data_IF_200576402420
#
_entry.id   IF_200576402420
#
_cell.length_a   1.000
_cell.length_b   1.000
_cell.length_c   1.000
_cell.angle_alpha   90.00
_cell.angle_beta   90.00
_cell.angle_gamma   90.00
#
_symmetry.space_group_name_H-M   'P 1'
#
loop_
_entity.id
_entity.type
_entity.pdbx_description
1 polymer ?
#
# COMPACT_ATOMS: atom_id res chain seq x y z
N UNK A 1 13.26 2.82 -21.09
CA UNK A 1 12.74 4.10 -20.67
C UNK A 1 10.87 3.77 -20.61
N UNK A 2 10.31 4.12 -19.62
CA UNK A 2 8.90 4.17 -19.43
C UNK A 2 8.73 5.51 -19.38
N UNK A 3 7.97 5.62 -19.89
CA UNK A 3 7.16 7.11 -19.86
C UNK A 3 6.49 7.66 -18.12
N UNK A 4 6.51 6.85 -17.40
CA UNK A 4 6.31 6.53 -15.87
C UNK A 4 8.04 6.96 -15.25
N UNK A 5 8.78 6.47 -16.13
CA UNK A 5 9.74 6.73 -15.21
C UNK A 5 9.92 8.24 -14.25
N UNK A 6 10.13 8.27 -13.27
CA UNK A 6 10.82 9.82 -12.27
C UNK A 6 9.58 10.05 -11.87
N UNK A 7 8.21 9.83 -12.22
CA UNK A 7 6.76 10.58 -11.68
C UNK A 7 6.51 10.44 -10.15
N UNK A 8 6.04 11.81 -9.91
CA UNK A 8 6.01 12.35 -8.93
C UNK A 8 4.35 12.23 -8.34
N UNK A 9 4.05 12.26 -6.62
CA UNK A 9 2.53 12.38 -6.67
C UNK A 9 1.44 12.75 -7.49
N UNK A 10 2.04 13.78 -8.30
CA UNK A 10 1.12 14.73 -9.04
C UNK A 10 0.85 14.26 -10.90
N UNK A 11 1.77 13.37 -10.98
CA UNK A 11 1.52 13.29 -12.44
C UNK A 11 1.00 11.61 -12.03
N UNK A 12 1.43 10.86 -11.39
CA UNK A 12 0.99 9.45 -10.92
C UNK A 12 -0.90 9.97 -10.90
N UNK A 13 -1.13 11.03 -10.04
CA UNK A 13 -2.90 11.52 -9.88
C UNK A 13 -3.28 11.73 -10.79
N UNK A 14 -2.74 12.44 -11.92
CA UNK A 14 -3.00 12.73 -13.41
C UNK A 14 -3.15 11.51 -14.38
N UNK A 15 -2.16 10.76 -14.50
CA UNK A 15 -2.19 9.41 -15.36
C UNK A 15 -3.43 8.66 -14.60
N UNK A 16 -3.04 8.43 -13.35
CA UNK A 16 -4.45 7.38 -12.87
C UNK A 16 -5.89 8.06 -13.11
N UNK A 17 -6.22 9.57 -12.80
CA UNK A 17 -6.83 10.02 -13.40
C UNK A 17 -7.65 9.50 -14.59
N UNK A 18 -6.87 9.55 -15.46
CA UNK A 18 -6.95 9.49 -17.08
C UNK A 18 -7.50 8.03 -17.26
N UNK A 19 -6.54 7.44 -16.57
CA UNK A 19 -7.18 6.17 -16.89
C UNK A 19 -7.96 5.43 -16.21
N UNK A 20 -8.44 6.04 -14.78
CA UNK A 20 -10.09 5.77 -14.60
C UNK A 20 -11.14 6.30 -15.70
N UNK A 21 -11.18 7.57 -15.81
CA UNK A 21 -11.94 8.11 -17.06
C UNK A 21 -11.86 7.06 -18.27
N UNK A 22 -10.93 6.99 -18.50
CA UNK A 22 -11.05 6.28 -19.98
C UNK A 22 -11.32 5.00 -20.07
N UNK A 23 -10.56 4.03 -18.94
CA UNK A 23 -10.62 2.66 -19.17
C UNK A 23 -11.77 2.07 -18.11
N UNK A 24 -12.56 1.20 -18.63
CA UNK A 24 -13.64 0.01 -17.30
C UNK A 24 -13.02 -0.88 -16.49
N UNK A 25 -12.14 -1.26 -17.29
CA UNK A 25 -10.99 -2.03 -16.33
C UNK A 25 -10.12 -1.54 -15.38
N UNK A 26 -9.92 -0.34 -15.21
CA UNK A 26 -9.08 0.20 -14.48
C UNK A 26 -9.83 0.56 -13.11
N UNK A 27 -11.03 1.01 -13.90
CA UNK A 27 -12.11 1.44 -12.67
C UNK A 27 -12.89 0.11 -12.12
N UNK A 28 -13.11 -0.74 -12.97
CA UNK A 28 -12.66 -1.88 -12.01
C UNK A 28 -12.34 -2.69 -11.12
N UNK A 29 -11.40 -2.66 -11.25
CA UNK A 29 -10.02 -3.14 -11.13
C UNK A 29 -9.91 -2.09 -9.01
N UNK A 30 -9.96 -0.83 -9.43
CA UNK A 30 -10.48 0.32 -8.19
C UNK A 30 -11.48 0.14 -7.37
N UNK A 31 -12.50 -0.58 -7.49
CA UNK A 31 -14.04 -1.09 -7.29
C UNK A 31 -13.82 -2.79 -6.62
N UNK A 32 -13.00 -3.53 -7.62
CA UNK A 32 -12.66 -4.85 -6.32
C UNK A 32 -11.44 -4.64 -5.32
N UNK A 33 -10.90 -3.81 -5.50
CA UNK A 33 -9.97 -3.05 -3.95
C UNK A 33 -10.86 -2.76 -3.00
N UNK A 34 -12.18 -1.88 -2.91
CA UNK A 34 -13.34 -1.20 -2.03
C UNK A 34 -12.87 -2.55 -1.08
N UNK A 35 -13.51 -2.11 0.22
CA UNK A 35 -14.06 -3.36 0.89
C UNK A 35 -15.54 -3.64 0.44
N UNK A 36 -16.18 -4.84 0.68
CA UNK A 36 -17.24 -5.11 0.20
C UNK A 36 -18.56 -4.73 0.63
N UNK A 37 -18.92 -4.28 1.52
CA UNK A 37 -20.08 -3.00 2.00
C UNK A 37 -20.19 -2.23 1.45
N UNK A 38 -18.60 -1.31 0.55
CA UNK A 38 -19.06 -0.36 0.35
C UNK A 38 -18.65 -0.53 -1.38
N UNK A 39 -18.36 -1.67 -1.93
CA UNK A 39 -18.42 -1.71 -2.84
C UNK A 39 -19.72 -2.05 -3.72
N UNK A 40 -21.18 -2.00 -3.47
CA UNK A 40 -22.14 -2.23 -3.72
C UNK A 40 -23.15 -1.46 -3.24
N UNK A 41 -22.31 0.13 -2.54
CA UNK A 41 -23.10 0.97 -2.93
C UNK A 41 -21.96 2.03 -3.93
N UNK A 42 -20.75 2.07 -4.51
CA UNK A 42 -19.86 2.64 -5.22
C UNK A 42 -19.70 1.63 -6.23
N UNK A 43 -20.58 2.47 -7.36
CA UNK A 43 -20.92 1.38 -8.35
C UNK A 43 -19.59 2.75 -9.66
N UNK A 44 -18.24 2.19 -9.85
CA UNK A 44 -17.59 2.83 -10.34
C UNK A 44 -17.95 2.88 -12.08
N UNK A 45 -18.68 1.86 -12.74
CA UNK A 45 -19.30 1.97 -13.80
C UNK A 45 -19.84 2.79 -14.21
N UNK A 46 -20.56 3.78 -13.68
CA UNK A 46 -21.54 4.38 -13.93
C UNK A 46 -21.15 5.84 -13.55
N UNK A 47 -20.28 6.41 -13.47
CA UNK A 47 -19.60 8.00 -13.07
C UNK A 47 -19.98 9.03 -13.97
N UNK A 48 -20.51 10.04 -13.24
CA UNK A 48 -21.03 11.31 -13.83
C UNK A 48 -20.06 12.39 -13.87
N UNK A 49 -18.55 11.90 -12.86
CA UNK A 49 -17.25 12.77 -13.58
C UNK A 49 -16.46 12.45 -12.73
N UNK A 50 -14.70 12.80 -13.22
CA UNK A 50 -13.89 12.81 -12.31
C UNK A 50 -12.87 13.99 -12.76
N UNK A 51 -12.60 14.26 -11.05
CA UNK A 51 -12.17 16.10 -11.22
C UNK A 51 -10.43 15.66 -10.37
N UNK A 52 -9.40 16.13 -10.50
CA UNK A 52 -8.70 16.48 -10.20
C UNK A 52 -8.35 17.94 -9.65
N UNK A 53 -8.24 18.25 -8.63
CA UNK A 53 -8.17 19.75 -7.90
C UNK A 53 -7.18 19.91 -7.74
N UNK A 54 -6.23 20.88 -9.07
CA UNK A 54 -5.27 21.70 -9.78
C UNK A 54 -5.98 22.73 -9.75
N UNK A 55 -5.78 23.94 -9.02
CA UNK A 55 -5.98 25.10 -9.65
C UNK A 55 -6.21 26.52 -8.79
N UNK A 56 -5.18 26.97 -8.36
CA UNK A 56 -5.29 27.91 -7.34
C UNK A 56 -5.52 28.72 -5.93
N UNK A 57 -5.82 27.63 -5.45
CA UNK A 57 -6.14 27.40 -3.68
C UNK A 57 -5.10 27.29 -3.10
N UNK A 58 -4.17 28.42 -2.16
CA UNK A 58 -3.22 27.94 -1.18
C UNK A 58 -4.46 27.59 -0.17
N UNK A 59 -5.15 26.68 -0.06
CA UNK A 59 -6.11 25.78 0.62
C UNK A 59 -5.66 24.73 1.29
N UNK A 60 -5.37 24.38 2.84
CA UNK A 60 -5.33 22.86 3.54
C UNK A 60 -6.52 21.70 3.27
N UNK A 61 -5.99 21.07 2.95
CA UNK A 61 -7.28 19.60 2.70
C UNK A 61 -7.78 19.76 1.06
N UNK A 62 -6.99 20.07 0.00
CA UNK A 62 -7.76 19.72 -1.09
C UNK A 62 -7.28 18.17 -1.45
N UNK A 63 -8.44 17.19 -1.91
CA UNK A 63 -7.94 16.14 -2.33
C UNK A 63 -7.54 16.00 -3.92
N UNK A 64 -6.71 14.86 -3.59
CA UNK A 64 -6.00 14.78 -5.06
C UNK A 64 -6.78 14.51 -6.63
N UNK A 65 -8.25 13.52 -5.75
CA UNK A 65 -8.50 13.19 -7.38
C UNK A 65 -10.48 12.78 -6.36
N UNK A 66 -11.17 13.12 -6.84
CA UNK A 66 -12.45 13.32 -6.33
C UNK A 66 -13.50 11.89 -7.89
N UNK A 67 -13.88 11.67 -7.50
CA UNK A 67 -14.83 10.44 -8.37
C UNK A 67 -16.79 10.90 -7.95
N UNK A 68 -17.59 11.18 -8.82
CA UNK A 68 -18.98 11.33 -8.45
C UNK A 68 -19.98 10.39 -9.38
N UNK A 69 -20.26 9.54 -8.80
CA UNK A 69 -21.64 8.96 -9.31
C UNK A 69 -22.85 9.44 -8.83
N UNK A 70 -23.87 8.52 -9.27
CA UNK A 70 -25.32 9.42 -8.79
C UNK A 70 -25.34 8.90 -7.45
N UNK A 71 -25.17 8.22 -6.67
CA UNK A 71 -25.55 8.48 -5.55
C UNK A 71 -24.39 8.13 -4.57
N UNK A 72 -23.11 8.32 -4.75
CA UNK A 72 -21.88 8.71 -4.16
C UNK A 72 -20.52 9.64 -4.66
N UNK A 73 -19.95 10.19 -3.92
CA UNK A 73 -18.90 10.85 -3.96
C UNK A 73 -18.19 10.27 -3.47
N UNK A 74 -16.58 9.73 -4.13
CA UNK A 74 -15.39 9.19 -3.57
C UNK A 74 -14.25 10.40 -3.46
N UNK A 75 -13.88 10.29 -2.44
CA UNK A 75 -12.46 11.28 -2.46
C UNK A 75 -11.52 10.46 -2.41
N UNK A 76 -10.39 10.36 -3.37
CA UNK A 76 -9.07 9.67 -2.87
C UNK A 76 -7.85 10.68 -3.14
N UNK A 77 -7.20 10.20 -1.78
CA UNK A 77 -5.56 10.65 -1.52
C UNK A 77 -5.08 9.76 -2.15
N UNK A 78 -3.19 10.28 -2.79
CA UNK A 78 -2.60 9.78 -3.37
C UNK A 78 -1.32 9.73 -2.70
N UNK A 79 -0.86 8.44 -2.27
CA UNK A 79 0.75 8.80 -1.52
C UNK A 79 1.20 7.63 -2.63
N UNK A 80 2.40 8.30 -2.64
CA UNK A 80 3.59 7.25 -3.90
C UNK A 80 4.48 6.98 -2.86
N UNK A 81 4.90 7.65 -1.95
CA UNK A 81 6.50 7.62 -0.95
C UNK A 81 5.77 7.38 0.17
N UNK A 82 6.48 6.12 0.91
CA UNK A 82 6.36 6.40 2.35
C UNK A 82 6.62 7.07 3.32
N UNK A 83 7.42 7.96 3.25
CA UNK A 83 8.06 9.02 3.93
C UNK A 83 7.11 9.63 4.03
N UNK A 84 6.29 10.61 3.08
CA UNK A 84 5.85 11.79 3.02
C UNK A 84 4.64 11.99 3.69
N UNK A 85 4.60 12.80 4.92
CA UNK A 85 3.86 13.34 5.87
C UNK A 85 2.42 13.22 5.57
N UNK A 86 1.51 13.16 6.55
CA UNK A 86 0.35 12.92 6.34
C UNK A 86 0.38 14.27 7.10
N UNK A 87 -0.27 15.44 6.45
CA UNK A 87 -0.01 16.70 6.69
C UNK A 87 -1.93 16.79 7.41
N UNK A 88 -1.52 16.98 9.01
CA UNK A 88 -2.64 17.18 9.86
C UNK A 88 -3.82 17.87 9.66
N UNK A 89 -4.12 18.90 8.60
CA UNK A 89 -4.43 19.55 8.16
C UNK A 89 -5.33 18.56 6.52
N UNK A 90 -4.90 17.52 6.04
CA UNK A 90 -5.24 17.04 5.32
C UNK A 90 -6.58 15.95 5.95
N UNK A 91 -6.62 15.38 7.06
CA UNK A 91 -7.49 14.46 7.68
C UNK A 91 -8.50 15.22 7.92
N UNK A 92 -8.38 16.49 8.66
CA UNK A 92 -9.43 16.98 9.11
C UNK A 92 -10.16 18.14 8.47
N UNK A 93 -10.01 18.22 7.20
CA UNK A 93 -9.87 18.92 6.19
C UNK A 93 -11.15 18.10 4.73
N UNK A 94 -11.01 16.88 4.70
CA UNK A 94 -11.62 15.84 3.71
C UNK A 94 -13.06 15.35 4.84
N UNK A 95 -13.01 15.71 5.58
CA UNK A 95 -14.74 15.18 5.83
C UNK A 95 -15.38 16.64 5.51
N UNK A 96 -15.00 17.68 6.35
CA UNK A 96 -15.75 19.12 5.70
C UNK A 96 -15.58 19.38 4.46
N UNK A 97 -14.97 19.29 3.40
CA UNK A 97 -14.87 19.44 2.38
C UNK A 97 -15.35 18.69 1.23
N UNK A 98 -15.75 17.27 1.37
CA UNK A 98 -16.36 16.55 1.31
C UNK A 98 -18.23 16.53 1.71
N UNK A 99 -18.29 17.35 3.07
CA UNK A 99 -19.97 17.77 3.35
C UNK A 99 -20.19 18.95 2.59
N UNK A 100 -19.20 19.76 2.21
CA UNK A 100 -19.97 21.15 1.41
C UNK A 100 -20.07 20.92 -0.16
N UNK A 101 -19.72 19.40 -0.45
CA UNK A 101 -19.87 19.09 -1.87
C UNK A 101 -20.69 17.98 -2.60
N UNK A 102 -20.90 17.18 -1.42
CA UNK A 102 -21.98 16.07 -1.58
C UNK A 102 -23.08 16.89 -1.45
N UNK A 103 -23.72 15.95 -2.98
CA UNK A 103 -25.20 16.59 -3.19
C UNK A 103 -26.63 16.03 -2.14
N UNK A 104 -27.67 16.47 -2.26
CA UNK A 104 -28.49 15.34 -1.55
C UNK A 104 -28.85 14.04 -2.01
N UNK A 105 -28.90 13.17 -0.78
CA UNK A 105 -29.23 11.73 -1.08
C UNK A 105 -27.92 11.30 -1.44
N UNK A 106 -26.80 11.83 -2.01
CA UNK A 106 -25.14 11.54 -2.01
C UNK A 106 -25.17 10.64 -0.93
N UNK A 107 -23.87 9.46 -0.78
CA UNK A 107 -22.94 9.24 0.21
C UNK A 107 -21.73 9.37 -0.17
N UNK A 108 -21.08 9.46 0.99
CA UNK A 108 -19.62 10.09 0.69
C UNK A 108 -18.18 9.11 1.20
N UNK A 109 -17.03 8.76 0.49
CA UNK A 109 -16.17 8.05 1.18
C UNK A 109 -14.81 8.80 0.80
N UNK A 110 -14.39 8.67 1.70
CA UNK A 110 -12.73 9.29 1.90
C UNK A 110 -11.47 7.87 1.93
N UNK A 111 -11.38 8.09 0.87
CA UNK A 111 -10.28 6.93 0.75
C UNK A 111 -8.65 7.44 0.03
N UNK A 112 -7.61 6.97 1.05
CA UNK A 112 -6.28 6.57 1.17
C UNK A 112 -5.60 5.60 0.32
N UNK A 113 -5.21 5.85 -0.75
CA UNK A 113 -4.38 4.95 -1.70
C UNK A 113 -2.38 4.89 -1.42
N UNK A 114 -1.92 4.30 -0.82
CA UNK A 114 -0.73 4.15 -0.39
C UNK A 114 0.13 3.08 -0.80
N UNK A 115 1.53 3.46 -0.65
CA UNK A 115 2.51 2.54 -0.68
C UNK A 115 2.14 1.33 0.47
N UNK A 116 2.49 0.32 0.52
CA UNK A 116 2.95 -0.87 1.56
C UNK A 116 4.22 -0.42 2.23
N UNK A 117 4.12 -0.21 3.60
CA UNK A 117 5.05 1.07 4.24
C UNK A 117 5.12 2.21 4.72
N UNK A 118 4.00 2.69 4.27
CA UNK A 118 3.38 4.04 4.68
C UNK A 118 3.53 4.63 5.88
N UNK A 119 4.31 5.21 6.14
CA UNK A 119 4.78 5.56 7.70
C UNK A 119 3.18 6.26 8.64
N UNK A 120 2.50 6.75 8.03
CA UNK A 120 1.17 6.61 8.87
C UNK A 120 0.10 5.66 8.55
N UNK A 121 0.71 4.92 8.18
CA UNK A 121 -0.63 3.61 7.83
C UNK A 121 -1.88 3.75 9.18
N UNK A 122 -1.14 3.39 10.27
CA UNK A 122 -1.68 3.03 11.37
C UNK A 122 -2.52 4.03 12.10
N UNK A 123 -2.31 5.53 11.81
CA UNK A 123 -3.58 6.48 11.93
C UNK A 123 -4.40 6.55 11.03
N UNK A 124 -3.98 6.32 9.85
CA UNK A 124 -5.09 6.06 8.62
C UNK A 124 -5.97 4.86 9.18
N UNK A 125 -5.84 3.46 9.61
CA UNK A 125 -6.57 2.91 9.98
C UNK A 125 -6.86 3.06 11.39
N UNK A 126 -6.61 4.07 12.15
CA UNK A 126 -7.20 4.10 13.63
C UNK A 126 -8.73 5.03 13.09
N UNK A 127 -8.62 6.50 12.22
CA UNK A 127 -9.82 6.92 11.77
C UNK A 127 -10.61 5.95 10.58
N UNK A 128 -10.31 4.36 10.28
CA UNK A 128 -10.98 4.01 9.72
C UNK A 128 -12.35 3.97 9.88
N UNK A 129 -13.49 3.67 9.16
CA UNK A 129 -14.85 3.57 9.45
C UNK A 129 -15.47 4.53 10.29
N UNK A 130 -14.61 5.50 10.61
CA UNK A 130 -15.33 6.84 11.62
C UNK A 130 -15.92 7.05 10.24
N UNK A 131 -17.50 7.18 10.79
CA UNK A 131 -18.77 7.85 10.11
C UNK A 131 -18.76 9.16 10.79
N UNK A 132 -19.02 10.40 9.71
CA UNK A 132 -19.48 11.39 10.39
C UNK A 132 -20.39 11.82 10.99
N UNK A 133 -21.11 12.57 11.97
CA UNK A 133 -22.20 12.52 12.67
C UNK A 133 -23.12 12.23 12.27
N UNK A 134 -23.88 12.76 11.17
CA UNK A 134 -25.02 12.39 9.95
C UNK A 134 -24.61 10.96 9.51
N UNK A 135 -23.71 10.46 9.81
CA UNK A 135 -23.85 9.09 8.93
C UNK A 135 -23.34 8.81 7.51
N UNK A 136 -23.44 10.34 6.41
CA UNK A 136 -23.29 10.62 5.44
C UNK A 136 -21.53 10.20 4.68
N UNK A 137 -20.64 10.40 5.44
CA UNK A 137 -19.42 10.28 5.10
C UNK A 137 -18.76 9.38 6.24
N UNK A 138 -18.27 8.47 5.26
CA UNK A 138 -17.24 6.97 5.65
C UNK A 138 -15.76 7.68 5.23
N UNK A 139 -15.05 7.50 6.22
CA UNK A 139 -13.42 6.99 6.33
C UNK A 139 -13.23 6.04 5.81
N UNK A 140 -12.96 5.46 4.80
CA UNK A 140 -12.14 4.19 4.47
C UNK A 140 -10.93 3.80 4.73
N UNK A 141 -10.50 2.05 5.51
CA UNK A 141 -9.40 1.91 5.40
C UNK A 141 -8.55 2.04 4.22
N UNK A 142 -7.34 2.37 4.46
CA UNK A 142 -6.02 2.95 3.62
C UNK A 142 -6.16 1.48 2.59
N UNK A 143 -6.25 1.92 1.08
CA UNK A 143 -6.26 0.69 0.10
C UNK A 143 -4.41 0.77 -0.41
N UNK A 144 -3.47 -0.36 -0.19
CA UNK A 144 -2.48 -0.33 -0.87
C UNK A 144 -2.38 -0.61 -2.52
N UNK A 145 -1.95 0.62 -3.03
CA UNK A 145 -1.12 0.30 -4.05
C UNK A 145 -0.83 -0.95 -4.64
N UNK A 146 -0.45 -2.01 -4.04
CA UNK A 146 -0.22 -3.42 -4.22
C UNK A 146 -1.39 -4.15 -4.70
N UNK A 147 -2.16 -3.70 -4.02
CA UNK A 147 -3.64 -4.31 -4.11
C UNK A 147 -4.25 -3.66 -5.46
N UNK A 148 -4.52 -3.13 -5.55
CA UNK A 148 -4.67 -2.11 -6.77
C UNK A 148 -4.38 -2.88 -7.82
N UNK A 149 -2.88 -2.68 -7.84
CA UNK A 149 -1.90 -3.77 -8.82
C UNK A 149 -2.83 -4.81 -9.61
N UNK A 150 -2.58 -6.00 -8.37
CA UNK A 150 -3.04 -7.53 -7.92
C UNK A 150 -4.73 -7.46 -8.51
N UNK A 151 -5.55 -6.40 -8.54
CA UNK A 151 -7.24 -6.13 -9.37
C UNK A 151 -6.79 -6.03 -10.12
N UNK A 152 -5.83 -5.02 -11.06
CA UNK A 152 -5.97 -4.68 -12.56
C UNK A 152 -5.80 -5.71 -13.39
N UNK A 153 -5.09 -7.16 -12.61
CA UNK A 153 -4.77 -8.40 -13.76
C UNK A 153 -3.28 -8.28 -14.29
N UNK A 154 -2.73 -9.32 -14.72
CA UNK A 154 -1.73 -9.53 -15.65
C UNK A 154 -1.04 -8.99 -16.29
N UNK A 155 -0.01 -8.48 -16.54
CA UNK A 155 0.09 -7.48 -17.74
C UNK A 155 -0.27 -7.90 -19.62
N UNK A 156 -0.37 -9.50 -19.30
CA UNK A 156 -0.45 -10.06 -20.68
C UNK A 156 -2.09 -10.02 -21.24
N UNK A 157 -2.76 -9.84 -19.85
CA UNK A 157 -4.48 -9.67 -20.19
C UNK A 157 -4.71 -8.80 -20.26
N UNK A 158 -3.93 -7.13 -20.03
CA UNK A 158 -4.16 -6.04 -20.41
C UNK A 158 -4.44 -5.60 -21.66
N UNK A 159 -5.64 -5.36 -22.37
CA UNK A 159 -5.45 -5.03 -23.95
C UNK A 159 -4.85 -3.86 -23.98
N UNK A 160 -4.69 -3.18 -23.45
CA UNK A 160 -4.06 -1.56 -23.83
C UNK A 160 -2.99 -1.54 -23.07
N UNK A 161 -1.62 -1.03 -23.81
CA UNK A 161 -0.25 -1.10 -23.97
C UNK A 161 -0.18 0.34 -22.73
N UNK A 162 -0.74 1.17 -22.78
CA UNK A 162 -0.54 2.58 -21.60
C UNK A 162 -1.18 1.89 -20.48
N UNK A 163 -2.33 1.07 -20.38
CA UNK A 163 -2.58 0.74 -19.00
C UNK A 163 -1.59 -1.16 -18.37
N UNK A 164 -0.54 -0.92 -19.63
CA UNK A 164 0.44 -2.05 -19.22
C UNK A 164 1.54 -1.41 -18.42
N UNK A 165 2.15 -0.47 -19.40
CA UNK A 165 2.76 0.21 -18.80
C UNK A 165 2.59 1.36 -17.53
N UNK A 166 1.48 1.63 -17.00
CA UNK A 166 1.26 1.72 -15.79
C UNK A 166 1.21 0.84 -14.78
N UNK A 167 0.64 -0.36 -15.04
CA UNK A 167 0.73 -1.41 -14.20
C UNK A 167 1.98 -1.93 -14.23
N UNK A 168 2.74 -2.03 -15.14
CA UNK A 168 4.73 -2.28 -14.52
C UNK A 168 5.32 -1.23 -14.21
N UNK A 169 4.94 0.17 -14.13
CA UNK A 169 4.98 1.29 -13.27
C UNK A 169 5.11 1.16 -12.18
N UNK A 170 3.82 0.47 -11.47
CA UNK A 170 3.25 1.10 -10.48
C UNK A 170 3.58 -0.73 -9.70
N UNK A 171 3.70 -1.66 -10.43
CA UNK A 171 4.34 -2.96 -9.97
C UNK A 171 6.07 -3.10 -9.27
N UNK A 172 6.77 -2.65 -10.08
CA UNK A 172 8.24 -2.14 -10.01
C UNK A 172 7.83 -1.36 -8.83
N UNK A 173 7.42 -0.51 -8.76
CA UNK A 173 7.55 0.36 -7.13
C UNK A 173 6.68 0.23 -6.38
N UNK A 174 5.63 -0.64 -6.31
CA UNK A 174 4.96 -0.66 -5.05
C UNK A 174 4.58 -2.50 -4.63
N UNK A 175 4.88 -3.27 -5.61
CA UNK A 175 5.13 -4.74 -5.82
C UNK A 175 6.38 -5.34 -4.99
N UNK A 176 6.51 -6.08 -4.07
CA UNK A 176 7.71 -6.55 -3.33
C UNK A 176 8.12 -7.94 -4.54
N UNK A 177 9.07 -7.44 -5.60
CA UNK A 177 9.59 -9.01 -6.24
C UNK A 177 10.14 -9.96 -5.34
N UNK A 178 9.55 -11.25 -5.94
CA UNK A 178 9.67 -12.38 -5.10
C UNK A 178 11.51 -12.49 -5.32
N UNK A 179 12.15 -13.23 -4.18
CA UNK A 179 13.15 -13.54 -4.53
C UNK A 179 12.91 -15.05 -4.44
N UNK A 180 13.45 -15.40 -5.81
CA UNK A 180 13.06 -17.00 -6.13
C UNK A 180 14.80 -17.28 -5.68
N UNK A 181 14.95 -18.69 -5.16
CA UNK A 181 15.88 -19.30 -5.07
C UNK A 181 15.87 -20.52 -6.11
N UNK A 182 17.20 -20.83 -6.27
CA UNK A 182 17.03 -22.16 -6.47
C UNK A 182 17.47 -23.40 -6.12
N UNK A 183 17.21 -24.56 -6.30
CA UNK A 183 17.26 -25.42 -5.33
C UNK A 183 18.94 -25.81 -4.80
N UNK A 184 19.70 -25.66 -5.69
CA UNK A 184 21.32 -25.58 -5.24
C UNK A 184 21.23 -24.62 -4.34
N UNK A 185 20.53 -23.13 -4.47
CA UNK A 185 20.79 -21.77 -3.03
C UNK A 185 20.43 -22.40 -1.84
N UNK A 186 18.90 -22.80 -2.14
CA UNK A 186 18.46 -23.83 -0.91
C UNK A 186 18.91 -24.62 -0.39
N UNK A 187 19.69 -25.51 -0.63
CA UNK A 187 20.27 -26.62 -0.26
C UNK A 187 21.62 -25.91 -0.05
N UNK A 188 22.24 -24.81 0.13
CA UNK A 188 23.29 -24.33 0.21
C UNK A 188 22.90 -23.53 1.75
N UNK A 189 21.59 -23.08 1.75
CA UNK A 189 20.74 -22.28 3.10
C UNK A 189 20.55 -22.93 4.42
N UNK A 190 20.71 -24.53 3.56
CA UNK A 190 20.89 -25.44 4.96
C UNK A 190 21.97 -26.23 4.98
N UNK A 191 22.98 -25.74 4.76
CA UNK A 191 24.58 -26.47 4.56
C UNK A 191 25.11 -26.51 6.66
N UNK A 192 25.57 -27.33 6.42
CA UNK A 192 26.19 -27.17 7.60
C UNK A 192 27.09 -25.69 8.22
N UNK A 193 27.63 -25.52 6.61
CA UNK A 193 28.38 -24.43 6.68
C UNK A 193 27.95 -23.38 6.77
N UNK A 194 27.06 -23.16 6.02
CA UNK A 194 26.31 -21.72 6.08
C UNK A 194 25.79 -21.39 7.47
N UNK A 195 24.99 -23.16 8.47
CA UNK A 195 24.42 -22.59 9.38
C UNK A 195 25.76 -22.45 10.84
N UNK A 196 26.95 -23.43 10.64
CA UNK A 196 28.15 -22.59 10.96
C UNK A 196 28.61 -21.31 11.32
N UNK A 197 28.56 -20.96 10.20
CA UNK A 197 28.46 -18.97 9.61
C UNK A 197 27.61 -18.29 10.27
N UNK A 198 26.31 -18.45 10.50
CA UNK A 198 25.14 -17.89 10.94
C UNK A 198 25.00 -18.12 12.66
N UNK A 199 25.66 -18.83 13.24
CA UNK A 199 25.91 -19.13 14.61
C UNK A 199 26.75 -18.39 15.23
N UNK A 200 28.43 -18.51 14.17
CA UNK A 200 29.28 -17.34 14.75
C UNK A 200 28.65 -15.88 14.47
N UNK A 201 28.18 -15.36 13.64
CA UNK A 201 27.69 -14.12 13.02
C UNK A 201 26.48 -13.85 14.54
N UNK A 202 25.54 -14.41 14.75
CA UNK A 202 25.13 -14.49 15.74
C UNK A 202 25.66 -14.24 17.19
N UNK A 203 26.82 -15.20 17.07
CA UNK A 203 27.59 -15.11 18.64
C UNK A 203 28.48 -13.71 18.33
N UNK A 204 28.62 -13.17 17.07
CA UNK A 204 29.72 -12.10 17.51
C UNK A 204 28.45 -10.86 17.70
N UNK A 205 27.00 -10.57 16.89
CA UNK A 205 26.23 -10.03 17.29
C UNK A 205 25.79 -9.77 18.99
N UNK A 206 26.01 -11.23 19.59
CA UNK A 206 25.58 -10.75 21.06
C UNK A 206 26.64 -10.76 22.19
N UNK A 207 27.94 -10.80 21.44
CA UNK A 207 29.18 -10.37 21.95
C UNK A 207 28.78 -8.41 21.97
N UNK A 208 28.94 -8.29 20.46
CA UNK A 208 28.65 -6.70 20.43
C UNK A 208 27.50 -5.74 21.23
N UNK A 209 26.41 -6.28 21.40
CA UNK A 209 25.35 -6.12 22.06
C UNK A 209 25.85 -6.05 23.67
N UNK A 210 26.63 -6.98 24.51
CA UNK A 210 27.14 -7.50 25.88
C UNK A 210 27.77 -6.27 26.03
N UNK A 211 28.81 -5.90 24.89
CA UNK A 211 29.54 -4.83 25.19
C UNK A 211 28.81 -3.17 25.06
N UNK A 212 27.81 -3.22 24.33
CA UNK A 212 27.27 -2.04 24.49
C UNK A 212 26.52 -1.68 25.67
N UNK A 213 25.57 -2.41 26.21
CA UNK A 213 25.06 -2.59 27.27
C UNK A 213 26.00 -2.50 28.55
N UNK A 214 27.04 -3.18 28.76
CA UNK A 214 28.28 -2.54 29.75
C UNK A 214 28.87 -1.34 29.99
N UNK A 215 28.83 -0.74 28.38
CA UNK A 215 28.53 0.47 28.08
C UNK A 215 27.84 1.86 28.74
N UNK A 216 26.60 1.49 29.34
CA UNK A 216 25.57 2.01 29.50
C UNK A 216 24.64 2.23 28.53
N UNK A 217 24.58 1.73 26.78
CA UNK A 217 23.95 1.85 26.01
C UNK A 217 22.19 0.82 25.94
N UNK A 218 21.16 1.62 25.74
CA UNK A 218 20.42 0.76 26.01
C UNK A 218 20.13 -0.22 24.34
N UNK A 219 19.98 -1.63 24.25
CA UNK A 219 20.19 -1.96 23.50
C UNK A 219 18.74 -2.84 23.01
N UNK A 220 18.26 -2.57 22.02
CA UNK A 220 16.58 -2.93 22.08
C UNK A 220 16.68 -4.24 20.69
N UNK A 221 15.41 -4.78 20.78
CA UNK A 221 15.67 -5.89 19.89
C UNK A 221 15.11 -5.46 18.52
N UNK A 222 15.90 -6.14 18.08
CA UNK A 222 15.88 -5.36 16.67
C UNK A 222 14.21 -6.50 16.11
N UNK A 223 13.31 -5.05 15.29
CA UNK A 223 12.06 -5.79 15.23
C UNK A 223 12.39 -6.60 13.96
N UNK A 224 11.91 -7.72 13.90
CA UNK A 224 12.36 -8.75 12.52
C UNK A 224 11.30 -8.49 11.18
N UNK A 225 10.61 -7.39 11.10
CA UNK A 225 9.46 -6.98 10.05
C UNK A 225 10.55 -6.02 9.76
N UNK A 226 11.52 -5.31 10.35
CA UNK A 226 12.30 -4.23 9.28
C UNK A 226 13.44 -5.03 8.47
N UNK A 227 13.73 -6.51 8.58
CA UNK A 227 14.35 -6.82 8.53
C UNK A 227 14.12 -8.46 7.72
N UNK A 228 12.75 -8.53 7.63
CA UNK A 228 12.33 -10.20 6.82
C UNK A 228 11.85 -10.18 4.97
N UNK A 229 12.84 -10.77 4.95
CA UNK A 229 11.97 -11.22 3.68
C UNK A 229 11.12 -12.13 3.58
N UNK A 230 9.81 -11.59 2.82
CA UNK A 230 8.43 -12.07 2.72
C UNK A 230 8.22 -13.08 2.12
N UNK A 231 8.42 -14.34 2.93
CA UNK A 231 8.46 -15.51 1.91
C UNK A 231 6.63 -15.89 1.62
N UNK A 232 6.49 -15.45 0.50
CA UNK A 232 4.71 -16.23 0.08
C UNK A 232 4.63 -17.89 -0.07
N UNK A 233 3.56 -17.95 0.31
CA UNK A 233 3.53 -19.60 0.82
C UNK A 233 3.09 -20.13 -0.48
N UNK A 234 3.58 -20.10 -1.35
CA UNK A 234 3.28 -21.21 -2.27
C UNK A 234 4.41 -22.99 -2.38
N UNK A 235 5.14 -22.80 -1.10
CA UNK A 235 5.40 -23.79 -1.19
C UNK A 235 4.94 -24.32 0.57
N UNK A 236 4.42 -25.67 0.75
CA UNK A 236 4.05 -26.00 2.36
C UNK A 236 5.24 -25.77 3.01
N UNK A 237 5.49 -25.00 4.00
CA UNK A 237 6.21 -25.31 5.07
C UNK A 237 5.60 -24.05 6.30
N UNK A 238 4.61 -24.33 6.84
CA UNK A 238 4.54 -23.32 7.77
C UNK A 238 5.36 -23.48 8.69
N UNK A 239 7.18 -22.67 8.70
CA UNK A 239 7.62 -22.95 9.70
C UNK A 239 8.61 -21.60 9.94
N UNK A 240 8.92 -21.08 11.46
CA UNK A 240 9.57 -19.88 11.36
C UNK A 240 10.99 -20.23 11.53
N UNK A 241 11.62 -19.56 10.66
CA UNK A 241 12.88 -19.78 10.10
C UNK A 241 14.50 -20.03 11.36
N UNK A 242 13.85 -19.33 11.88
CA UNK A 242 14.57 -18.92 13.55
C UNK A 242 14.15 -20.14 14.38
N UNK A 243 12.87 -20.55 14.97
CA UNK A 243 12.70 -21.47 15.75
C UNK A 243 12.68 -23.09 15.55
N UNK A 244 12.97 -23.11 14.13
CA UNK A 244 13.03 -24.37 13.80
C UNK A 244 14.86 -25.06 12.83
N UNK A 245 15.53 -23.89 13.51
CA UNK A 245 16.75 -24.17 12.95
C UNK A 245 17.54 -24.19 14.56
N UNK A 246 16.53 -24.40 15.52
CA UNK A 246 17.31 -24.91 16.59
C UNK A 246 16.49 -26.45 17.00
N UNK A 247 15.61 -26.65 16.60
CA UNK A 247 14.75 -27.95 16.78
C UNK A 247 15.57 -28.87 15.58
N UNK A 248 16.17 -28.62 14.29
CA UNK A 248 16.71 -29.82 13.39
C UNK A 248 18.45 -30.13 14.07
N UNK A 249 18.94 -29.18 14.95
CA UNK A 249 20.32 -29.63 15.48
C UNK A 249 20.17 -29.83 16.61
N UNK A 250 18.92 -30.53 17.20
CA UNK A 250 19.10 -31.75 18.88
C UNK A 250 18.07 -32.73 18.48
N UNK A 251 17.81 -33.47 17.14
CA UNK A 251 17.62 -34.55 16.80
C UNK A 251 19.05 -35.33 15.54
#
# INVERSE_FOLDING_TARGET
MSIFDGLNENAVTIVFRNLLYRYKSVRQALQRTLPEDIRKKVNLSCINSIETHRSGGIGKGIPDLVIRGHDFILVIEIKVKEERGLQPAQQEAYVPWTQKDIQDEQTGFVLFLIPAGYHHQEELKAQAYEDDQSGRIRILPPIYWKQFVEKLGPPEELENELIREFYNHLSERFVPKPVIFSTEEICLMYSKETASGISKLMNIVEQVKDKLKSSGFQVSKPNPYNYGYNFSSLGRCCMNPIADMFLACCL
#
